data_IF_460269353207
#
_entry.id   IF_460269353207
#
_cell.length_a   1.000
_cell.length_b   1.000
_cell.length_c   1.000
_cell.angle_alpha   90.00
_cell.angle_beta   90.00
_cell.angle_gamma   90.00
#
_symmetry.space_group_name_H-M   'P 1'
#
loop_
_entity.id
_entity.type
_entity.pdbx_description
1 polymer ?
#
# COMPACT_ATOMS: atom_id res chain seq x y z
N UNK A 1 -84.94 4.13 2.06
CA UNK A 1 -83.76 4.74 1.09
C UNK A 1 -82.42 4.93 2.13
N UNK A 2 -82.43 4.47 3.21
CA UNK A 2 -80.90 5.24 4.06
C UNK A 2 -79.63 4.12 4.03
N UNK A 3 -79.65 2.82 3.28
CA UNK A 3 -78.82 2.18 3.62
C UNK A 3 -77.39 1.86 2.33
N UNK A 4 -77.80 3.17 1.20
CA UNK A 4 -77.09 3.10 0.05
C UNK A 4 -76.35 4.78 0.63
N UNK A 5 -76.83 5.09 1.37
CA UNK A 5 -76.26 6.38 1.76
C UNK A 5 -74.75 6.11 2.71
N UNK A 6 -75.12 4.74 3.44
CA UNK A 6 -73.77 4.76 4.66
C UNK A 6 -72.94 3.55 4.28
N UNK A 7 -73.25 2.38 2.84
CA UNK A 7 -72.38 1.83 2.27
C UNK A 7 -71.05 2.64 1.43
N UNK A 8 -71.92 3.83 0.58
CA UNK A 8 -70.88 4.81 -0.26
C UNK A 8 -70.39 5.07 1.06
N UNK A 9 -70.36 6.03 2.03
CA UNK A 9 -69.60 6.34 3.15
C UNK A 9 -68.23 5.54 3.55
N UNK A 10 -69.23 3.92 3.84
CA UNK A 10 -68.08 3.21 4.13
C UNK A 10 -67.23 3.00 3.14
N UNK A 11 -67.26 2.68 1.73
CA UNK A 11 -66.46 2.49 0.62
C UNK A 11 -65.75 3.54 0.76
N UNK A 12 -65.93 4.97 1.07
CA UNK A 12 -65.52 6.23 0.65
C UNK A 12 -63.78 6.52 1.80
N UNK A 13 -64.40 5.72 3.28
CA UNK A 13 -63.18 5.61 4.31
C UNK A 13 -63.00 4.44 3.82
N UNK A 14 -62.93 3.50 3.68
CA UNK A 14 -61.79 2.43 3.46
C UNK A 14 -60.92 2.68 2.64
N UNK A 15 -61.36 3.37 1.67
CA UNK A 15 -60.87 3.75 -0.03
C UNK A 15 -59.82 4.95 0.64
N UNK A 16 -59.96 5.90 1.58
CA UNK A 16 -58.91 6.69 2.45
C UNK A 16 -57.70 6.45 2.96
N UNK A 17 -58.04 5.14 4.04
CA UNK A 17 -57.22 4.00 4.59
C UNK A 17 -56.46 3.65 4.36
N UNK A 18 -57.02 2.80 2.91
CA UNK A 18 -56.06 2.33 1.97
C UNK A 18 -54.75 3.09 1.52
N UNK A 19 -55.44 3.97 0.68
CA UNK A 19 -54.84 5.21 0.29
C UNK A 19 -53.87 5.63 0.99
N UNK A 20 -53.57 6.10 2.51
CA UNK A 20 -52.64 6.74 3.60
C UNK A 20 -51.73 5.30 4.10
N UNK A 21 -52.66 4.08 4.28
CA UNK A 21 -51.66 3.25 4.36
C UNK A 21 -50.70 2.90 3.08
N UNK A 22 -50.94 2.96 2.04
CA UNK A 22 -50.03 3.50 0.89
C UNK A 22 -48.76 4.32 0.92
N UNK A 23 -49.43 5.41 1.13
CA UNK A 23 -48.69 6.64 1.64
C UNK A 23 -47.42 6.32 2.76
N UNK A 24 -47.76 5.83 3.81
CA UNK A 24 -47.18 5.22 4.52
C UNK A 24 -46.23 4.33 4.33
N UNK A 25 -46.28 3.51 4.03
CA UNK A 25 -45.07 2.74 3.08
C UNK A 25 -44.00 3.10 2.23
N UNK A 26 -44.88 4.05 1.23
CA UNK A 26 -44.00 4.63 0.56
C UNK A 26 -43.34 5.52 1.07
N UNK A 27 -43.77 6.51 1.98
CA UNK A 27 -42.72 7.63 2.86
C UNK A 27 -41.79 6.66 3.54
N UNK A 28 -42.29 5.67 4.49
CA UNK A 28 -41.36 4.66 5.56
C UNK A 28 -40.16 4.46 4.68
N UNK A 29 -40.07 3.64 2.94
CA UNK A 29 -39.50 3.32 1.94
C UNK A 29 -38.60 4.36 1.96
N UNK A 30 -39.18 5.45 1.12
CA UNK A 30 -38.24 6.95 1.00
C UNK A 30 -37.45 6.97 2.20
N UNK A 31 -38.01 7.05 3.44
CA UNK A 31 -37.17 8.04 4.36
C UNK A 31 -35.80 6.64 4.99
N UNK A 32 -36.18 5.64 4.92
CA UNK A 32 -35.16 4.69 4.60
C UNK A 32 -33.78 4.93 3.76
N UNK A 33 -34.05 4.83 2.17
CA UNK A 33 -33.63 4.99 1.41
C UNK A 33 -32.83 6.57 1.92
N UNK A 34 -33.75 7.76 2.17
CA UNK A 34 -33.21 9.09 2.40
C UNK A 34 -32.08 9.10 3.25
N UNK A 35 -32.90 8.23 4.35
CA UNK A 35 -31.47 7.78 5.83
C UNK A 35 -29.97 7.41 5.25
N UNK A 36 -30.28 6.71 4.60
CA UNK A 36 -29.10 5.69 3.81
C UNK A 36 -28.08 7.18 3.03
N UNK A 37 -28.92 8.09 2.36
CA UNK A 37 -28.04 8.98 1.36
C UNK A 37 -27.78 9.82 3.12
N UNK A 38 -28.42 10.32 3.63
CA UNK A 38 -27.64 11.02 4.82
C UNK A 38 -26.81 10.33 5.64
N UNK A 39 -26.59 8.93 6.17
CA UNK A 39 -25.59 8.39 6.76
C UNK A 39 -24.53 8.39 5.81
N UNK A 40 -24.50 8.49 4.60
CA UNK A 40 -23.09 8.64 3.98
C UNK A 40 -22.21 9.81 4.06
N UNK A 41 -22.78 10.86 4.62
CA UNK A 41 -22.14 11.90 4.71
C UNK A 41 -20.98 11.42 5.73
N UNK A 42 -20.27 10.90 6.78
CA UNK A 42 -19.94 10.42 7.42
C UNK A 42 -18.83 9.05 7.26
N UNK A 43 -20.03 8.38 6.51
CA UNK A 43 -18.70 7.33 5.87
C UNK A 43 -18.09 7.81 4.89
N UNK A 44 -18.29 8.31 4.09
CA UNK A 44 -17.37 9.02 3.02
C UNK A 44 -16.16 9.74 3.20
N UNK A 45 -16.31 10.46 4.30
CA UNK A 45 -15.27 10.84 5.37
C UNK A 45 -14.29 9.86 5.86
N UNK A 46 -14.97 8.84 6.41
CA UNK A 46 -14.20 7.61 6.73
C UNK A 46 -13.59 7.11 6.15
N UNK A 47 -14.35 6.45 4.97
CA UNK A 47 -14.11 5.77 4.00
C UNK A 47 -13.16 5.96 3.37
N UNK A 48 -13.12 7.35 2.34
CA UNK A 48 -11.75 8.16 1.97
C UNK A 48 -10.65 8.41 3.00
N UNK A 49 -10.79 8.52 4.23
CA UNK A 49 -9.43 9.10 5.12
C UNK A 49 -8.98 8.12 5.47
N UNK A 50 -9.29 7.39 5.45
CA UNK A 50 -9.14 5.42 6.10
C UNK A 50 -8.27 5.24 4.86
N UNK A 51 -8.65 4.83 3.55
CA UNK A 51 -8.28 4.62 2.62
C UNK A 51 -7.16 5.26 2.37
N UNK A 52 -6.91 6.62 2.19
CA UNK A 52 -5.85 7.83 2.00
C UNK A 52 -4.61 7.39 2.85
N UNK A 53 -5.59 7.31 4.28
CA UNK A 53 -4.07 6.79 5.44
C UNK A 53 -3.44 5.41 5.17
N UNK A 54 -4.28 4.51 4.75
CA UNK A 54 -3.75 3.13 4.05
C UNK A 54 -2.71 3.16 3.23
N UNK A 55 -3.26 3.69 2.09
CA UNK A 55 -2.63 4.29 0.68
C UNK A 55 -1.25 4.45 0.97
N UNK A 56 -1.07 5.87 1.72
CA UNK A 56 0.16 6.32 2.23
C UNK A 56 0.95 5.94 2.86
N UNK A 57 0.50 4.98 4.23
CA UNK A 57 1.18 4.13 4.94
C UNK A 57 1.85 3.30 3.97
N UNK A 58 1.36 2.48 3.24
CA UNK A 58 1.97 1.40 2.31
C UNK A 58 3.02 1.31 1.42
N UNK A 59 2.65 3.29 0.82
CA UNK A 59 3.50 4.13 -0.31
C UNK A 59 4.96 4.10 0.74
N UNK A 60 4.97 5.04 1.79
CA UNK A 60 5.95 4.76 2.89
C UNK A 60 7.08 3.88 3.21
N UNK A 61 5.94 2.69 3.57
CA UNK A 61 6.78 1.36 3.85
C UNK A 61 7.69 1.12 2.81
N UNK A 62 6.91 0.97 1.74
CA UNK A 62 7.37 0.54 0.77
C UNK A 62 8.95 1.31 -0.04
N UNK A 63 8.77 2.37 0.18
CA UNK A 63 9.49 3.27 -0.19
C UNK A 63 10.70 2.85 0.79
N UNK A 64 10.89 3.09 2.32
CA UNK A 64 11.71 2.75 3.09
C UNK A 64 12.38 1.18 2.54
N UNK A 65 11.39 -0.04 2.68
CA UNK A 65 11.82 -1.02 2.26
C UNK A 65 13.08 -1.18 0.51
N UNK A 66 12.65 0.15 -0.58
CA UNK A 66 13.34 0.34 -1.44
C UNK A 66 14.50 0.96 -1.22
N UNK A 67 14.86 1.79 -0.09
CA UNK A 67 15.75 2.31 0.23
C UNK A 67 16.75 1.25 0.60
N UNK A 68 16.41 0.30 1.76
CA UNK A 68 16.66 -0.79 2.43
C UNK A 68 17.52 -1.55 1.00
N UNK A 69 17.16 -2.02 -0.05
CA UNK A 69 17.48 -2.99 -0.87
C UNK A 69 18.79 -2.57 -2.10
N UNK A 70 18.46 -0.91 -2.02
CA UNK A 70 19.76 -0.90 -2.66
C UNK A 70 20.44 -1.23 -2.60
N UNK A 71 21.53 -2.20 -2.97
CA UNK A 71 22.75 -2.50 -2.78
C UNK A 71 23.86 -1.10 -3.04
N UNK A 72 24.44 -1.65 -2.60
CA UNK A 72 25.78 -0.25 -2.88
C UNK A 72 26.45 -0.92 -3.87
N UNK A 73 26.13 -0.78 -4.81
CA UNK A 73 26.46 -1.59 -6.27
C UNK A 73 26.79 -0.45 -6.82
N UNK A 74 26.05 0.76 -6.64
CA UNK A 74 26.34 2.06 -7.26
C UNK A 74 27.70 2.59 -6.83
N UNK A 75 28.24 2.26 -5.80
CA UNK A 75 29.27 2.77 -5.15
C UNK A 75 30.62 1.92 -6.28
N UNK A 76 30.64 0.85 -6.76
CA UNK A 76 31.65 0.32 -7.36
C UNK A 76 31.43 0.58 -8.85
N UNK A 77 30.68 1.73 -9.53
CA UNK A 77 30.71 1.86 -10.74
C UNK A 77 31.27 3.53 -11.12
N UNK A 78 31.70 3.88 -9.72
CA UNK A 78 31.95 5.35 -9.88
C UNK A 78 33.03 5.41 -10.29
N UNK A 79 33.86 4.32 -10.44
CA UNK A 79 35.61 4.21 -10.03
C UNK A 79 36.10 3.52 -11.89
N UNK A 80 35.21 3.28 -12.28
CA UNK A 80 35.87 3.07 -13.83
C UNK A 80 35.38 3.75 -14.45
N UNK A 81 34.64 4.85 -14.33
CA UNK A 81 34.43 6.19 -14.76
C UNK A 81 36.10 7.27 -15.09
N UNK A 82 36.30 7.28 -13.69
CA UNK A 82 37.71 8.39 -13.93
C UNK A 82 38.84 7.52 -14.50
N UNK A 83 39.05 6.40 -15.25
CA UNK A 83 40.14 5.95 -16.20
C UNK A 83 40.32 6.05 -17.57
N UNK A 84 38.97 6.82 -18.42
CA UNK A 84 38.92 6.87 -19.35
C UNK A 84 38.68 8.51 -19.96
N UNK A 85 39.32 9.44 -19.17
CA UNK A 85 39.35 10.63 -19.76
C UNK A 85 40.82 10.85 -19.83
N UNK A 86 41.97 10.42 -19.84
CA UNK A 86 43.23 10.40 -20.19
C UNK A 86 43.88 10.38 -21.18
N UNK A 87 43.51 10.12 -22.50
CA UNK A 87 44.19 9.93 -23.55
C UNK A 87 43.04 10.57 -25.11
N UNK A 88 42.30 11.30 -24.21
CA UNK A 88 41.91 12.78 -25.79
C UNK A 88 42.41 13.96 -25.49
N UNK A 89 43.73 14.33 -25.60
CA UNK A 89 44.15 15.94 -25.68
C UNK A 89 45.16 15.22 -26.91
N UNK A 90 44.08 15.49 -28.36
CA UNK A 90 44.69 15.20 -29.50
C UNK A 90 44.01 15.31 -31.00
N UNK A 91 43.72 16.60 -31.17
CA UNK A 91 43.63 17.33 -32.20
C UNK A 91 43.24 16.38 -33.46
N UNK A 92 41.43 16.71 -33.59
CA UNK A 92 41.35 16.46 -35.25
C UNK A 92 39.46 17.15 -35.67
N UNK A 93 39.28 18.03 -36.02
CA UNK A 93 38.43 18.48 -36.57
C UNK A 93 37.44 17.02 -37.21
N UNK A 94 36.57 17.22 -37.33
CA UNK A 94 35.50 16.32 -38.25
C UNK A 94 34.20 15.64 -37.30
N UNK A 95 33.20 15.44 -38.15
CA UNK A 95 32.06 14.49 -38.39
C UNK A 95 31.39 14.90 -37.20
N UNK A 96 29.96 15.19 -37.83
CA UNK A 96 28.76 14.84 -36.79
C UNK A 96 28.03 13.07 -36.56
N UNK A 97 27.99 12.90 -36.07
CA UNK A 97 27.75 10.84 -35.88
C UNK A 97 26.51 11.45 -34.46
N UNK A 98 25.53 11.37 -34.92
CA UNK A 98 24.04 11.23 -33.93
C UNK A 98 24.16 9.93 -33.04
N UNK A 99 25.12 9.75 -32.46
CA UNK A 99 24.79 8.31 -31.09
C UNK A 99 23.80 8.75 -30.85
N UNK A 100 22.91 7.83 -31.26
CA UNK A 100 21.71 7.25 -31.11
C UNK A 100 22.37 6.58 -29.66
N UNK A 101 21.66 7.34 -28.66
CA UNK A 101 22.01 6.36 -27.28
C UNK A 101 20.85 5.32 -26.88
N UNK A 102 21.68 3.95 -27.57
CA UNK A 102 20.46 2.88 -26.87
C UNK A 102 21.21 2.73 -25.70
N UNK A 103 20.19 3.17 -25.36
CA UNK A 103 19.29 3.32 -24.02
C UNK A 103 19.86 1.60 -23.68
N UNK A 104 20.68 1.32 -22.57
CA UNK A 104 20.59 -0.14 -22.32
C UNK A 104 19.27 -0.42 -21.68
N UNK A 105 19.10 -1.67 -23.01
CA UNK A 105 17.94 -2.60 -22.03
C UNK A 105 17.94 -3.04 -20.68
N UNK A 106 16.91 -1.96 -19.91
CA UNK A 106 16.73 -2.21 -18.69
C UNK A 106 16.05 -3.12 -18.64
N UNK A 107 16.54 -4.36 -18.28
CA UNK A 107 15.72 -5.49 -18.07
C UNK A 107 15.39 -5.49 -16.88
N UNK A 108 13.57 -5.59 -17.74
CA UNK A 108 12.47 -5.33 -16.42
C UNK A 108 12.50 -6.07 -15.47
N UNK A 109 13.04 -7.59 -15.80
CA UNK A 109 13.50 -8.26 -14.11
C UNK A 109 14.84 -7.88 -13.48
N UNK A 110 15.50 -7.27 -14.44
CA UNK A 110 16.55 -6.96 -13.28
C UNK A 110 17.21 -5.65 -12.55
N UNK A 111 16.53 -5.02 -13.06
CA UNK A 111 16.09 -3.70 -12.41
C UNK A 111 16.06 -3.03 -11.00
N UNK A 112 14.73 -3.68 -10.37
CA UNK A 112 14.50 -3.87 -9.00
C UNK A 112 13.31 -4.54 -8.19
N UNK A 113 13.17 -5.18 -8.58
CA UNK A 113 12.93 -6.85 -7.63
C UNK A 113 11.42 -6.73 -7.32
N UNK A 114 10.64 -7.51 -6.48
CA UNK A 114 9.35 -7.77 -6.40
C UNK A 114 8.70 -6.67 -5.49
N UNK A 115 9.29 -5.30 -4.83
CA UNK A 115 9.31 -4.47 -4.43
C UNK A 115 8.97 -3.26 -5.03
N UNK A 116 10.07 -2.96 -6.01
CA UNK A 116 9.53 -1.96 -7.15
C UNK A 116 8.04 -2.54 -7.77
N UNK A 117 7.57 -3.12 -8.17
CA UNK A 117 6.39 -3.92 -8.73
C UNK A 117 5.74 -3.28 -8.16
N UNK A 118 5.93 -3.79 -6.20
CA UNK A 118 4.59 -3.76 -5.42
C UNK A 118 3.98 -2.05 -5.47
N UNK A 119 5.90 -1.20 -4.95
CA UNK A 119 5.70 0.54 -5.26
C UNK A 119 4.81 0.75 -6.26
N UNK A 120 5.34 0.62 -7.49
CA UNK A 120 4.70 1.16 -9.05
C UNK A 120 3.08 0.92 -8.59
N UNK A 121 3.08 -0.54 -8.60
CA UNK A 121 0.90 -0.86 -8.38
C UNK A 121 0.73 0.24 -6.85
N UNK A 122 1.26 0.57 -6.10
CA UNK A 122 0.53 1.72 -5.06
C UNK A 122 0.81 2.79 -5.24
N UNK A 123 1.49 2.97 -6.34
CA UNK A 123 1.49 4.79 -6.80
C UNK A 123 0.44 4.31 -8.05
N UNK A 124 0.00 3.61 -8.52
CA UNK A 124 -1.04 3.49 -9.76
C UNK A 124 -2.11 3.56 -8.87
N UNK A 125 -2.00 3.34 -7.91
CA UNK A 125 -3.62 2.73 -7.35
C UNK A 125 -4.02 4.52 -6.28
N UNK A 126 -2.42 4.85 -5.62
CA UNK A 126 -3.07 6.59 -5.22
C UNK A 126 -3.05 7.59 -6.43
N UNK A 127 -2.64 7.39 -7.61
CA UNK A 127 -3.34 7.64 -8.71
C UNK A 127 -4.71 8.03 -9.06
N UNK A 128 -5.16 6.74 -9.46
CA UNK A 128 -6.57 6.12 -9.48
C UNK A 128 -7.48 6.98 -7.70
N UNK A 129 -7.08 6.52 -7.20
CA UNK A 129 -7.20 7.42 -5.69
C UNK A 129 -7.36 8.64 -5.84
N UNK A 130 -6.42 9.45 -6.18
CA UNK A 130 -6.77 11.00 -6.23
C UNK A 130 -7.86 11.18 -7.32
N UNK A 131 -7.57 10.72 -8.56
CA UNK A 131 -8.98 10.96 -9.45
C UNK A 131 -10.49 10.60 -8.83
N UNK A 132 -10.76 9.93 -7.70
CA UNK A 132 -11.87 10.06 -7.26
C UNK A 132 -12.28 10.75 -6.34
N UNK A 133 -11.03 10.75 -5.13
CA UNK A 133 -11.16 12.07 -4.32
C UNK A 133 -10.92 13.62 -4.56
N UNK A 134 -10.69 14.10 -5.63
CA UNK A 134 -10.72 15.60 -6.04
C UNK A 134 -12.07 16.07 -6.23
N UNK A 135 -13.60 15.58 -6.50
CA UNK A 135 -14.59 16.01 -6.14
C UNK A 135 -15.20 16.47 -4.98
N UNK A 136 -14.53 16.03 -3.51
CA UNK A 136 -14.69 15.87 -2.64
C UNK A 136 -13.83 16.85 -1.90
N UNK A 137 -12.78 17.20 -2.57
CA UNK A 137 -11.75 18.22 -1.80
C UNK A 137 -12.37 19.73 -1.81
N UNK A 138 -12.23 20.83 -1.05
CA UNK A 138 -12.03 21.30 -0.56
C UNK A 138 -10.82 22.12 -1.22
N UNK A 139 -10.70 23.15 -1.73
CA UNK A 139 -9.25 23.69 -1.69
C UNK A 139 -9.45 25.15 -1.20
N UNK A 140 -9.02 25.50 -0.06
CA UNK A 140 -9.44 26.68 0.82
C UNK A 140 -8.19 27.43 0.07
N UNK A 141 -8.57 28.31 -0.87
CA UNK A 141 -8.18 29.48 -1.36
C UNK A 141 -6.53 29.47 -1.73
N UNK A 142 -6.82 28.67 -3.10
CA UNK A 142 -5.13 29.32 -4.22
C UNK A 142 -5.84 28.64 -5.76
N UNK A 143 -6.81 29.59 -6.21
CA UNK A 143 -6.65 29.82 -7.66
C UNK A 143 -5.13 29.44 -8.18
N UNK A 144 -4.35 28.74 -8.57
CA UNK A 144 -3.05 28.53 -9.57
C UNK A 144 -2.84 26.33 -9.33
N UNK A 145 -3.46 26.04 -10.54
CA UNK A 145 -2.98 24.90 -10.71
C UNK A 145 -1.81 24.70 -10.86
N UNK A 146 -1.26 23.48 -10.46
CA UNK A 146 0.18 22.70 -10.68
C UNK A 146 1.04 23.04 -8.84
N UNK A 147 0.95 23.55 -8.22
CA UNK A 147 2.06 23.88 -7.10
C UNK A 147 1.67 23.70 -5.85
N UNK A 148 0.20 23.89 -5.39
CA UNK A 148 -0.33 22.92 -4.31
C UNK A 148 -0.49 21.86 -4.13
N UNK A 149 -0.80 21.55 -5.45
CA UNK A 149 -0.74 19.73 -5.24
C UNK A 149 0.37 18.93 -4.84
N UNK A 150 1.78 18.99 -5.12
CA UNK A 150 3.10 18.66 -5.09
C UNK A 150 3.35 19.33 -3.19
N UNK A 151 2.97 20.01 -2.73
CA UNK A 151 3.30 20.42 -1.44
C UNK A 151 2.57 19.26 -0.63
N UNK A 152 0.82 19.26 -1.05
CA UNK A 152 0.09 18.03 -0.15
C UNK A 152 -0.14 17.05 -0.73
N UNK A 153 0.62 16.64 -1.22
CA UNK A 153 1.53 15.45 -2.03
C UNK A 153 2.11 14.51 -1.24
N UNK A 154 2.68 15.28 -0.14
CA UNK A 154 4.22 14.74 0.80
C UNK A 154 4.02 14.77 2.01
N UNK A 155 3.23 15.15 2.70
CA UNK A 155 3.03 15.66 3.70
C UNK A 155 1.47 14.97 4.39
N UNK A 156 1.91 13.65 5.57
CA UNK A 156 0.61 13.36 6.47
C UNK A 156 0.60 14.54 7.44
N UNK A 157 0.85 15.67 7.18
CA UNK A 157 -0.07 17.19 7.79
C UNK A 157 -1.28 17.60 6.83
N UNK A 158 -1.51 17.14 5.69
CA UNK A 158 -2.80 17.17 4.50
C UNK A 158 -3.64 16.21 5.05
N UNK A 159 -3.89 15.58 6.32
CA UNK A 159 -4.69 14.46 6.58
C UNK A 159 -5.90 15.40 7.50
N UNK A 160 -5.99 16.58 7.46
CA UNK A 160 -7.20 16.89 8.17
C UNK A 160 -8.01 18.44 6.12
N UNK A 161 -8.32 17.49 5.83
CA UNK A 161 -8.82 18.43 4.48
C UNK A 161 -10.18 18.47 4.34
N UNK A 162 -10.68 19.58 4.73
CA UNK A 162 -12.24 19.11 5.26
C UNK A 162 -13.09 18.89 3.58
N UNK A 163 -13.29 17.64 3.57
CA UNK A 163 -14.24 17.23 2.49
C UNK A 163 -15.55 17.82 2.94
N UNK A 164 -15.79 18.77 1.18
CA UNK A 164 -17.46 18.77 1.15
C UNK A 164 -18.34 17.80 1.16
N UNK A 165 -19.38 17.45 1.83
CA UNK A 165 -19.86 16.27 1.77
C UNK A 165 -21.65 16.45 1.76
N UNK A 166 -21.53 17.99 0.87
CA UNK A 166 -23.33 18.20 -0.06
C UNK A 166 -24.39 17.30 -0.37
N UNK A 167 -25.07 16.91 -0.28
CA UNK A 167 -26.32 16.27 -1.17
C UNK A 167 -25.72 15.91 -2.69
N UNK A 168 -25.11 16.81 -3.71
CA UNK A 168 -24.79 16.48 -4.89
C UNK A 168 -23.39 15.35 -4.84
N UNK A 169 -22.43 15.78 -3.65
CA UNK A 169 -21.28 15.17 -3.79
C UNK A 169 -21.86 13.00 -3.43
N UNK A 170 -23.18 13.43 -2.42
CA UNK A 170 -23.42 11.79 -2.42
C UNK A 170 -23.97 10.78 -2.94
N UNK A 171 -24.66 11.41 -4.22
CA UNK A 171 -24.87 11.07 -5.32
C UNK A 171 -23.69 10.77 -6.11
N UNK A 172 -22.76 11.54 -6.13
CA UNK A 172 -21.69 11.61 -6.78
C UNK A 172 -20.75 10.32 -6.29
N UNK A 173 -20.70 10.10 -5.04
CA UNK A 173 -20.58 9.23 -4.24
C UNK A 173 -20.86 8.03 -4.51
N UNK A 174 -22.49 7.54 -4.68
CA UNK A 174 -22.69 6.22 -4.94
C UNK A 174 -22.35 5.87 -6.55
N UNK A 175 -22.11 6.84 -7.08
CA UNK A 175 -21.51 6.32 -8.46
C UNK A 175 -19.86 5.27 -8.56
N UNK A 176 -19.07 6.44 -7.52
CA UNK A 176 -17.72 6.18 -7.26
C UNK A 176 -17.35 5.46 -5.85
N UNK A 177 -18.28 4.70 -5.15
CA UNK A 177 -18.59 3.91 -4.42
C UNK A 177 -17.52 2.72 -4.71
N UNK A 178 -18.00 2.11 -5.64
CA UNK A 178 -17.21 0.72 -6.18
C UNK A 178 -15.95 0.58 -6.71
N UNK A 179 -15.73 2.03 -7.26
CA UNK A 179 -14.22 2.51 -7.68
C UNK A 179 -13.61 2.26 -6.35
N UNK A 180 -13.97 3.56 -5.28
CA UNK A 180 -13.18 2.80 -4.20
C UNK A 180 -13.15 1.80 -3.15
N UNK A 181 -14.10 1.07 -3.35
CA UNK A 181 -14.08 -0.45 -2.90
C UNK A 181 -12.79 -1.67 -3.53
N UNK A 182 -12.86 -1.02 -5.38
CA UNK A 182 -11.53 -1.49 -5.50
C UNK A 182 -10.80 -1.64 -5.23
N UNK A 183 -10.41 -0.20 -5.43
CA UNK A 183 -8.64 0.08 -4.80
C UNK A 183 -8.39 -0.16 -3.62
N UNK A 184 -9.31 0.01 -2.40
CA UNK A 184 -9.52 -0.90 -1.59
C UNK A 184 -8.90 -2.27 -1.40
N UNK A 185 -9.78 -3.21 -2.30
CA UNK A 185 -8.98 -4.88 -2.32
C UNK A 185 -8.44 -4.71 -3.10
N UNK A 186 -8.08 -4.27 -4.23
CA UNK A 186 -6.50 -3.98 -4.52
C UNK A 186 -5.43 -3.42 -3.87
N UNK A 187 -5.68 -2.32 -2.99
CA UNK A 187 -4.72 -2.25 -2.05
C UNK A 187 -4.01 -3.54 -0.98
N UNK A 188 -5.18 -4.41 -0.80
CA UNK A 188 -5.20 -5.70 -0.06
C UNK A 188 -4.70 -6.60 -0.40
N UNK A 189 -4.55 -6.49 -1.70
CA UNK A 189 -3.83 -7.53 -2.59
C UNK A 189 -2.43 -7.79 -2.32
N UNK A 190 -1.96 -6.57 -2.24
CA UNK A 190 -0.32 -5.77 -2.59
C UNK A 190 -0.29 -6.05 -1.12
N UNK A 191 -1.14 -5.61 -0.34
CA UNK A 191 -0.85 -6.20 1.02
C UNK A 191 -0.52 -7.19 1.58
N UNK A 192 -0.92 -8.24 1.15
CA UNK A 192 -0.69 -9.55 1.36
C UNK A 192 0.06 -10.89 0.56
N UNK A 193 0.17 -9.78 -0.60
CA UNK A 193 1.69 -10.37 -1.80
C UNK A 193 3.03 -10.00 -0.71
N UNK A 194 2.73 -8.95 -0.08
CA UNK A 194 4.02 -8.39 0.38
C UNK A 194 4.28 -9.35 1.70
N UNK A 195 3.05 -9.41 2.29
CA UNK A 195 3.02 -10.44 3.47
C UNK A 195 3.84 -11.73 3.12
N UNK A 196 3.49 -11.98 2.50
CA UNK A 196 4.24 -13.27 1.47
C UNK A 196 5.32 -13.36 1.16
N UNK A 197 5.92 -12.11 0.53
CA UNK A 197 7.50 -11.48 0.11
C UNK A 197 8.22 -11.96 1.54
N UNK A 198 7.67 -10.73 2.77
CA UNK A 198 8.64 -11.18 3.97
C UNK A 198 8.69 -11.97 4.50
N UNK A 199 7.33 -12.86 4.60
CA UNK A 199 7.29 -14.03 5.15
C UNK A 199 8.20 -15.27 4.62
N UNK A 200 8.85 -15.43 3.90
CA UNK A 200 9.28 -16.37 2.71
C UNK A 200 10.83 -15.68 3.02
N UNK A 201 11.60 -14.43 3.04
CA UNK A 201 12.65 -13.75 3.55
C UNK A 201 12.61 -14.11 4.84
N UNK A 202 11.86 -14.18 5.70
CA UNK A 202 12.34 -14.31 7.21
C UNK A 202 12.54 -15.80 7.19
N UNK A 203 11.86 -16.75 6.43
CA UNK A 203 11.93 -18.08 6.62
C UNK A 203 13.23 -18.23 5.75
N UNK A 204 13.56 -17.80 5.10
CA UNK A 204 14.89 -18.36 4.50
C UNK A 204 16.34 -17.65 5.64
N UNK A 205 15.65 -16.48 6.16
CA UNK A 205 16.85 -15.93 7.20
C UNK A 205 17.17 -16.61 8.77
N UNK A 206 16.02 -17.24 8.80
CA UNK A 206 15.62 -18.45 9.98
C UNK A 206 16.40 -20.07 9.54
N UNK A 207 16.40 -19.99 8.44
CA UNK A 207 17.17 -21.49 7.66
C UNK A 207 18.65 -21.52 7.48
N UNK A 208 19.01 -20.24 7.14
CA UNK A 208 20.36 -19.85 7.10
C UNK A 208 20.75 -19.50 8.53
N UNK A 209 20.28 -19.13 9.54
CA UNK A 209 20.76 -19.02 11.11
C UNK A 209 20.66 -20.17 11.68
N UNK A 210 19.81 -20.94 11.39
CA UNK A 210 19.62 -22.52 11.81
C UNK A 210 20.93 -23.27 11.50
N UNK A 211 21.23 -22.95 10.08
CA UNK A 211 22.19 -23.91 9.60
C UNK A 211 23.60 -23.56 10.26
N UNK A 212 23.87 -21.96 10.30
CA UNK A 212 25.01 -21.30 10.93
C UNK A 212 25.31 -21.97 12.59
N UNK A 213 23.81 -22.09 13.23
CA UNK A 213 23.89 -22.78 14.63
C UNK A 213 24.13 -24.07 14.76
N UNK A 214 23.50 -24.88 13.98
CA UNK A 214 24.34 -26.14 13.64
C UNK A 214 25.57 -26.43 13.60
N UNK A 215 26.30 -25.44 12.41
CA UNK A 215 28.01 -25.51 12.42
C UNK A 215 28.85 -25.07 13.58
N UNK A 216 28.01 -24.36 14.19
CA UNK A 216 28.65 -23.34 15.53
C UNK A 216 28.55 -24.77 16.57
N UNK A 217 27.36 -25.27 16.59
CA UNK A 217 27.08 -26.48 17.45
C UNK A 217 28.12 -27.71 17.60
N UNK A 218 28.48 -28.29 16.49
CA UNK A 218 29.31 -29.07 15.71
C UNK A 218 30.36 -28.67 16.42
N UNK A 219 30.97 -27.23 15.92
CA UNK A 219 32.44 -27.18 16.28
C UNK A 219 32.71 -27.09 17.98
N UNK A 220 31.36 -26.14 18.79
CA UNK A 220 31.61 -27.09 20.37
C UNK A 220 31.72 -28.09 20.65
N UNK A 221 30.72 -29.19 20.17
CA UNK A 221 31.09 -30.58 20.40
C UNK A 221 32.52 -31.15 20.19
N UNK A 222 33.01 -30.53 18.98
CA UNK A 222 34.37 -31.37 18.77
C UNK A 222 35.74 -30.77 19.88
N UNK A 223 35.50 -29.44 20.05
CA UNK A 223 36.23 -28.35 21.37
C UNK A 223 35.82 -29.58 22.38
N UNK A 224 34.60 -29.92 22.84
CA UNK A 224 34.54 -30.57 24.29
C UNK A 224 34.90 -32.12 24.11
N UNK A 225 35.03 -32.75 23.26
CA UNK A 225 35.76 -34.21 23.30
C UNK A 225 37.20 -33.86 23.02
N UNK A 226 37.85 -33.31 22.25
CA UNK A 226 39.37 -32.92 22.61
C UNK A 226 39.57 -32.27 24.04
N UNK A 227 38.61 -31.68 24.54
CA UNK A 227 39.04 -31.16 26.16
C UNK A 227 38.52 -32.27 26.93
N UNK A 228 37.93 -33.61 26.32
CA UNK A 228 37.79 -34.66 27.53
C UNK A 228 38.62 -35.30 26.98
N UNK A 229 39.50 -35.81 26.24
CA UNK A 229 40.89 -36.13 25.34
C UNK A 229 41.62 -35.83 26.14
N UNK A 230 42.01 -34.52 26.66
CA UNK A 230 42.95 -34.07 27.24
C UNK A 230 42.74 -34.39 28.83
N UNK A 231 41.74 -34.36 29.21
CA UNK A 231 41.37 -34.76 30.99
C UNK A 231 41.59 -35.76 31.39
N UNK A 232 41.30 -36.99 30.58
CA UNK A 232 41.88 -38.35 30.71
C UNK A 232 43.33 -38.77 30.40
N UNK A 233 43.52 -37.94 29.91
CA UNK A 233 45.23 -38.03 29.61
C UNK A 233 45.77 -37.30 30.83
N UNK A 234 45.34 -36.22 31.32
CA UNK A 234 46.18 -35.26 32.49
C UNK A 234 45.46 -36.31 33.94
N UNK A 235 44.74 -36.91 33.73
CA UNK A 235 43.93 -37.42 35.13
C UNK A 235 45.01 -39.11 35.13
N UNK A 236 45.24 -39.87 34.00
CA UNK A 236 45.82 -40.79 33.91
C UNK A 236 47.28 -40.83 34.59
N UNK A 237 48.19 -39.75 33.88
CA UNK A 237 49.52 -39.27 34.16
C UNK A 237 49.52 -38.92 35.67
N UNK A 238 48.70 -38.30 36.01
CA UNK A 238 48.24 -37.75 37.62
C UNK A 238 48.52 -39.30 38.40
N UNK A 239 47.64 -40.53 38.23
CA UNK A 239 47.60 -41.56 39.28
C UNK A 239 48.85 -42.57 38.51
N UNK A 240 49.75 -42.05 37.50
CA UNK A 240 50.67 -42.99 37.32
C UNK A 240 51.96 -42.41 37.86
N UNK A 241 51.96 -41.19 38.48
CA UNK A 241 52.98 -40.31 38.93
C UNK A 241 52.69 -40.37 41.05
N UNK A 242 51.37 -40.70 41.35
CA UNK A 242 50.93 -40.86 43.03
C UNK A 242 51.01 -42.34 42.86
N UNK A 243 51.64 -42.91 42.58
CA UNK A 243 51.88 -44.27 43.16
C UNK A 243 53.11 -44.49 42.86
#
# INVERSE_FOLDING_TARGET
MSGYSVMSLVSTIIGFVSFGLTILIWLHSFWNAFQTVLGARSQIQDELSLLRQRLYEEAEYLRMLRRRERPSSERHRSEDKYRDDRYRSGDEKGGGGGHERVRPKKDIYHDGGPIRVLWDAVKDLIKDFKMYERPFLVIPGHTDTEKGEKELEWSYGALRQNYQCDLPQRLIWLKYRHHVTDVSTRLEKIQTHRAAIEATRGRLLITDTMGLMRECHERVMDVEDRVRVIEDRVLGVRIVRGL
#
